data_IF_858521145338
#
_entry.id   IF_858521145338
#
_cell.length_a   1.000
_cell.length_b   1.000
_cell.length_c   1.000
_cell.angle_alpha   90.00
_cell.angle_beta   90.00
_cell.angle_gamma   90.00
#
_symmetry.space_group_name_H-M   'P 1'
#
loop_
_entity.id
_entity.type
_entity.pdbx_description
1 polymer ?
#
# COMPACT_ATOMS: atom_id res chain seq x y z
N UNK A 1 5.20 43.68 -30.20
CA UNK A 1 4.56 42.20 -30.39
C UNK A 1 3.42 41.89 -29.11
N UNK A 2 1.82 41.59 -29.65
CA UNK A 2 0.68 41.25 -29.11
C UNK A 2 0.48 40.13 -28.92
N UNK A 3 0.61 39.06 -27.42
CA UNK A 3 0.47 38.05 -27.89
C UNK A 3 -1.54 37.83 -28.65
N UNK A 4 -1.17 36.50 -29.15
CA UNK A 4 -2.40 36.35 -29.76
C UNK A 4 -3.45 35.96 -28.32
N UNK A 5 -4.62 36.14 -28.01
CA UNK A 5 -6.22 36.29 -27.23
C UNK A 5 -6.56 34.49 -27.83
N UNK A 6 -5.80 33.30 -27.22
CA UNK A 6 -6.20 32.13 -27.58
C UNK A 6 -7.74 32.09 -27.42
N UNK A 7 -8.74 31.76 -28.15
CA UNK A 7 -10.28 31.25 -28.21
C UNK A 7 -10.43 30.75 -26.35
N UNK A 8 -11.47 30.97 -25.79
CA UNK A 8 -11.94 30.50 -24.65
C UNK A 8 -12.59 28.91 -24.84
N UNK A 9 -11.69 27.87 -24.99
CA UNK A 9 -12.71 26.40 -25.45
C UNK A 9 -11.47 25.69 -26.26
N UNK A 10 -10.27 26.16 -26.08
CA UNK A 10 -9.08 25.23 -26.70
C UNK A 10 -8.04 25.03 -25.22
N UNK A 11 -8.46 23.73 -24.59
CA UNK A 11 -8.00 22.95 -23.72
C UNK A 11 -7.30 22.49 -24.30
N UNK A 12 -5.89 22.90 -24.48
CA UNK A 12 -4.61 22.02 -25.23
C UNK A 12 -4.54 21.02 -24.07
N UNK A 13 -5.06 19.92 -24.34
CA UNK A 13 -4.88 18.39 -23.95
C UNK A 13 -3.01 18.36 -23.96
N UNK A 14 -2.82 18.09 -22.70
CA UNK A 14 -1.18 18.25 -22.86
C UNK A 14 -0.79 16.44 -23.05
N UNK A 15 -0.03 16.15 -24.09
CA UNK A 15 0.28 14.97 -24.60
C UNK A 15 0.48 14.16 -23.23
N UNK A 16 -0.14 12.47 -23.08
CA UNK A 16 0.30 11.87 -22.44
C UNK A 16 1.11 11.71 -21.65
N UNK A 17 1.57 11.89 -19.97
CA UNK A 17 2.87 11.83 -19.74
C UNK A 17 3.84 10.30 -20.36
N UNK A 18 4.94 10.70 -20.81
CA UNK A 18 6.02 9.81 -21.23
C UNK A 18 6.84 8.65 -20.02
N UNK A 19 6.77 9.38 -19.23
CA UNK A 19 6.84 8.64 -17.78
C UNK A 19 5.91 8.40 -16.68
N UNK A 20 6.40 6.79 -17.11
CA UNK A 20 5.57 5.69 -16.60
C UNK A 20 5.67 5.97 -14.96
N UNK A 21 6.56 6.15 -14.03
CA UNK A 21 6.27 6.52 -12.93
C UNK A 21 5.70 7.38 -12.51
N UNK A 22 5.71 8.64 -12.94
CA UNK A 22 4.76 9.67 -13.11
C UNK A 22 3.39 9.45 -13.08
N UNK A 23 3.29 8.59 -14.25
CA UNK A 23 1.79 8.53 -14.53
C UNK A 23 1.16 7.61 -13.34
N UNK A 24 1.93 6.41 -13.12
CA UNK A 24 1.08 6.19 -11.50
C UNK A 24 1.53 6.14 -10.57
N UNK A 25 1.95 7.49 -10.20
CA UNK A 25 1.94 8.40 -8.47
C UNK A 25 0.98 9.13 -9.37
N UNK A 26 0.63 9.86 -10.26
CA UNK A 26 -0.26 11.00 -10.29
C UNK A 26 -2.00 10.46 -10.64
N UNK A 27 -2.17 8.82 -11.22
CA UNK A 27 -3.16 8.19 -11.20
C UNK A 27 -3.98 7.25 -10.44
N UNK A 28 -2.92 7.38 -9.02
CA UNK A 28 -3.46 6.43 -7.90
C UNK A 28 -4.35 7.29 -7.45
N UNK A 29 -5.51 6.77 -7.05
CA UNK A 29 -6.64 7.31 -6.03
C UNK A 29 -7.13 6.75 -4.62
N UNK A 30 -7.18 6.91 -3.64
CA UNK A 30 -7.48 6.32 -2.79
C UNK A 30 -9.37 5.93 -2.96
N UNK A 31 -9.88 5.40 -2.36
CA UNK A 31 -11.34 5.11 -2.12
C UNK A 31 -11.94 4.92 -0.80
N UNK A 32 -12.50 5.96 -0.54
CA UNK A 32 -13.19 6.03 0.65
C UNK A 32 -13.76 4.41 1.53
N UNK A 33 -13.85 4.44 2.61
CA UNK A 33 -15.10 2.87 2.63
C UNK A 33 -16.57 4.37 3.68
N UNK A 34 -17.31 3.56 3.40
CA UNK A 34 -18.82 4.34 3.61
C UNK A 34 -19.70 2.70 3.79
N UNK A 35 -20.76 2.79 4.62
CA UNK A 35 -21.73 1.73 4.79
C UNK A 35 -22.06 0.79 4.46
N UNK A 36 -22.33 1.55 2.68
CA UNK A 36 -22.83 0.73 2.29
C UNK A 36 -21.69 -0.46 1.24
N UNK A 37 -20.38 -0.29 1.25
CA UNK A 37 -19.72 -0.93 1.04
C UNK A 37 -19.66 -2.94 1.75
N UNK A 38 -19.32 -3.77 1.12
CA UNK A 38 -19.27 -5.22 1.38
C UNK A 38 -17.64 -5.48 1.60
N UNK A 39 -18.02 -6.78 2.69
CA UNK A 39 -16.94 -7.16 3.26
C UNK A 39 -15.44 -7.64 2.18
N UNK A 40 -15.57 -7.66 0.82
CA UNK A 40 -14.35 -7.44 0.29
C UNK A 40 -13.67 -5.81 0.02
N UNK A 41 -14.79 -4.90 -0.14
CA UNK A 41 -14.44 -3.58 -0.10
C UNK A 41 -13.24 -2.74 1.90
N UNK A 42 -13.92 -3.89 2.39
CA UNK A 42 -13.25 -3.82 3.80
C UNK A 42 -12.28 -4.17 4.01
N UNK A 43 -11.95 -5.59 3.34
CA UNK A 43 -10.35 -5.94 2.96
C UNK A 43 -9.81 -5.03 2.00
N UNK A 44 -9.64 -4.58 0.90
CA UNK A 44 -9.52 -4.27 0.23
C UNK A 44 -8.69 -2.34 1.04
N UNK A 45 -9.92 -1.81 1.36
CA UNK A 45 -9.64 -0.48 2.41
C UNK A 45 -8.08 -1.02 3.25
N UNK A 46 -8.69 -2.04 4.24
CA UNK A 46 -7.35 -2.22 5.26
C UNK A 46 -6.62 -2.50 4.47
N UNK A 47 -6.44 -2.98 2.85
CA UNK A 47 -4.56 -3.37 2.75
C UNK A 47 -4.63 -1.81 2.29
N UNK A 48 -5.04 -1.25 1.64
CA UNK A 48 -4.63 0.07 0.96
C UNK A 48 -4.25 0.92 2.52
N UNK A 49 -5.28 1.27 3.37
CA UNK A 49 -4.92 1.78 4.78
C UNK A 49 -3.39 1.68 5.08
N UNK A 50 -2.96 0.41 5.88
CA UNK A 50 -2.00 0.03 6.13
C UNK A 50 -1.10 -0.24 5.00
N UNK A 51 -0.89 -0.24 3.99
CA UNK A 51 0.43 0.16 3.21
C UNK A 51 0.71 1.29 2.83
N UNK A 52 -0.59 2.04 2.26
CA UNK A 52 -0.09 3.53 2.35
C UNK A 52 0.66 4.48 3.47
N UNK A 53 0.12 3.87 4.55
CA UNK A 53 0.70 4.42 5.89
C UNK A 53 2.03 4.18 5.99
N UNK A 54 2.39 2.69 5.64
CA UNK A 54 4.15 2.39 5.52
C UNK A 54 4.91 3.59 4.74
N UNK A 55 4.39 4.26 3.59
CA UNK A 55 4.89 4.67 2.64
C UNK A 55 4.99 6.18 3.24
N UNK A 56 5.10 6.75 4.37
CA UNK A 56 4.87 8.38 4.52
C UNK A 56 5.81 8.99 4.66
N UNK A 57 6.89 7.65 5.07
CA UNK A 57 8.52 8.75 5.06
C UNK A 57 9.30 8.32 3.76
N UNK A 58 8.93 7.45 2.95
CA UNK A 58 8.78 7.83 1.31
C UNK A 58 8.29 8.72 0.52
N UNK A 59 6.83 9.27 0.80
CA UNK A 59 5.72 10.18 0.52
C UNK A 59 7.02 11.03 0.84
N UNK A 60 6.82 12.18 1.78
CA UNK A 60 8.35 12.72 2.50
C UNK A 60 9.30 13.28 1.92
N UNK A 61 10.20 12.16 1.21
CA UNK A 61 11.62 12.01 0.96
C UNK A 61 11.24 12.50 -0.93
N UNK A 62 9.86 11.83 -1.38
CA UNK A 62 9.64 12.59 -2.60
C UNK A 62 9.39 13.57 -2.64
N UNK A 63 8.38 14.25 -1.53
CA UNK A 63 7.86 15.48 -2.03
C UNK A 63 8.94 16.38 -1.43
N UNK A 64 10.00 16.44 -0.43
CA UNK A 64 10.72 17.38 -0.65
C UNK A 64 12.19 17.44 -1.64
N UNK A 65 11.63 16.52 -2.42
CA UNK A 65 13.14 16.23 -3.83
C UNK A 65 12.44 16.75 -5.01
N UNK A 66 10.86 16.79 -5.16
CA UNK A 66 10.26 17.57 -6.29
C UNK A 66 9.17 17.87 -6.22
N UNK A 67 8.72 18.40 -4.49
CA UNK A 67 7.08 18.69 -4.65
C UNK A 67 6.26 17.71 -5.68
N UNK A 68 6.54 16.64 -5.64
CA UNK A 68 5.16 15.82 -5.82
C UNK A 68 4.41 15.30 -4.76
N UNK A 69 3.06 15.34 -4.68
CA UNK A 69 2.52 14.49 -3.63
C UNK A 69 2.32 13.34 -4.31
N UNK A 70 2.46 12.43 -3.10
CA UNK A 70 2.09 11.16 -2.79
C UNK A 70 0.73 10.82 -2.52
N UNK A 71 0.13 9.88 -2.83
CA UNK A 71 -0.79 9.04 -2.46
C UNK A 71 -1.02 8.54 -1.02
N UNK A 72 -1.74 9.27 0.07
CA UNK A 72 -1.50 8.87 1.40
C UNK A 72 -3.33 8.55 1.92
N UNK A 73 -3.28 7.44 2.94
CA UNK A 73 -4.25 6.53 3.07
C UNK A 73 -5.72 7.94 3.19
N UNK A 74 -5.50 8.90 3.67
CA UNK A 74 -6.67 10.01 3.78
C UNK A 74 -7.87 9.38 4.13
N UNK A 75 -8.13 9.46 5.53
CA UNK A 75 -8.90 8.70 6.37
C UNK A 75 -9.48 9.21 7.07
N UNK A 76 -10.48 9.62 7.47
CA UNK A 76 -11.20 10.22 9.13
C UNK A 76 -11.98 9.15 10.42
N UNK A 77 -11.68 9.73 11.53
CA UNK A 77 -12.30 8.33 12.26
C UNK A 77 -13.54 7.84 12.55
N UNK A 78 -14.33 8.48 11.73
CA UNK A 78 -15.62 8.12 11.46
C UNK A 78 -15.26 6.84 10.21
N UNK A 79 -14.91 6.88 9.58
CA UNK A 79 -14.12 5.68 8.48
C UNK A 79 -13.58 4.65 9.32
N UNK A 80 -12.35 5.06 10.38
CA UNK A 80 -11.51 3.93 10.79
C UNK A 80 -12.50 2.98 11.62
N UNK A 81 -13.76 3.95 12.80
CA UNK A 81 -14.79 3.36 13.20
C UNK A 81 -15.74 1.98 12.59
N UNK A 82 -16.08 2.81 11.39
CA UNK A 82 -16.76 1.70 10.47
C UNK A 82 -16.16 0.50 9.88
N UNK A 83 -14.79 0.90 9.82
CA UNK A 83 -13.74 -0.48 8.95
C UNK A 83 -13.40 -1.33 10.33
N UNK A 84 -13.51 -0.60 11.69
CA UNK A 84 -13.61 -1.82 13.01
C UNK A 84 -14.53 -2.24 13.37
N UNK A 85 -16.17 -2.29 13.44
CA UNK A 85 -17.37 -2.59 13.17
C UNK A 85 -17.51 -3.64 12.89
N UNK A 86 -16.98 -3.19 11.49
CA UNK A 86 -16.86 -4.30 9.78
C UNK A 86 -16.07 -4.93 10.17
N UNK A 87 -15.08 -5.29 10.40
CA UNK A 87 -13.92 -6.23 10.99
C UNK A 87 -14.55 -7.14 12.05
N UNK A 88 -14.73 -6.70 13.04
CA UNK A 88 -15.51 -7.35 14.08
C UNK A 88 -16.82 -8.25 13.85
N UNK A 89 -17.85 -7.77 12.66
CA UNK A 89 -18.76 -8.58 12.30
C UNK A 89 -18.15 -9.90 11.42
N UNK A 90 -17.22 -9.60 10.90
CA UNK A 90 -16.25 -10.55 9.85
C UNK A 90 -15.98 -11.66 10.82
N UNK A 91 -15.11 -11.25 11.65
CA UNK A 91 -14.51 -12.04 12.83
C UNK A 91 -15.47 -13.23 13.40
N UNK A 92 -16.53 -12.44 14.14
CA UNK A 92 -17.91 -13.23 14.73
C UNK A 92 -18.60 -14.09 13.54
N UNK A 93 -18.81 -13.67 12.66
CA UNK A 93 -19.72 -14.64 11.39
C UNK A 93 -18.51 -15.72 11.13
N UNK A 94 -17.08 -15.47 11.03
CA UNK A 94 -16.36 -16.76 10.63
C UNK A 94 -16.06 -17.44 11.93
N UNK A 95 -16.19 -17.11 13.20
CA UNK A 95 -16.13 -17.73 14.51
C UNK A 95 -17.05 -18.70 14.35
N UNK A 96 -18.66 -18.39 14.25
CA UNK A 96 -19.94 -18.98 14.31
C UNK A 96 -19.97 -19.86 13.11
N UNK A 97 -19.12 -20.03 11.91
CA UNK A 97 -19.32 -21.33 10.75
C UNK A 97 -18.29 -21.82 11.67
N UNK A 98 -17.08 -21.78 12.08
CA UNK A 98 -15.77 -22.73 12.77
C UNK A 98 -16.84 -23.61 13.96
N UNK A 99 -17.71 -22.51 15.10
CA UNK A 99 -18.65 -23.57 15.56
C UNK A 99 -19.24 -24.64 15.06
N UNK A 100 -20.21 -24.23 14.17
CA UNK A 100 -20.74 -24.91 13.26
C UNK A 100 -20.23 -26.42 12.40
N UNK A 101 -18.91 -25.98 12.05
CA UNK A 101 -18.16 -26.63 11.11
C UNK A 101 -17.35 -28.02 12.29
N UNK A 102 -17.25 -27.53 13.58
CA UNK A 102 -16.71 -28.01 14.90
C UNK A 102 -18.19 -29.01 15.17
N UNK A 103 -19.57 -28.79 15.39
CA UNK A 103 -20.41 -29.49 15.77
C UNK A 103 -20.83 -30.65 14.50
N UNK A 104 -20.28 -30.10 13.54
CA UNK A 104 -20.75 -31.42 11.99
C UNK A 104 -19.80 -32.19 12.28
N UNK A 105 -18.20 -31.80 12.20
CA UNK A 105 -17.15 -32.80 12.59
C UNK A 105 -17.20 -33.55 13.80
N UNK A 106 -17.67 -33.34 15.39
CA UNK A 106 -17.82 -34.14 16.11
C UNK A 106 -19.45 -34.98 16.20
N UNK A 107 -20.25 -34.47 15.21
CA UNK A 107 -21.66 -35.34 14.93
C UNK A 107 -20.98 -36.67 13.89
N UNK A 108 -19.84 -36.44 13.02
CA UNK A 108 -19.58 -37.28 11.95
C UNK A 108 -18.62 -38.55 12.76
N UNK A 109 -17.77 -38.39 13.41
CA UNK A 109 -16.92 -38.99 14.41
C UNK A 109 -18.12 -39.34 15.35
N UNK A 110 -18.93 -39.33 15.63
CA UNK A 110 -19.80 -40.34 16.74
C UNK A 110 -20.34 -40.60 15.88
N UNK A 111 -21.18 -40.56 14.82
CA UNK A 111 -21.82 -41.49 13.49
C UNK A 111 -20.81 -42.70 13.34
N UNK A 112 -19.46 -42.56 13.33
CA UNK A 112 -18.30 -42.89 12.78
C UNK A 112 -18.22 -44.46 14.30
N UNK A 113 -17.96 -43.68 15.10
CA UNK A 113 -17.87 -44.40 16.17
C UNK A 113 -19.10 -45.57 16.45
N UNK A 114 -20.40 -44.98 16.57
CA UNK A 114 -21.41 -45.73 16.45
C UNK A 114 -21.79 -46.94 15.18
N UNK A 115 -21.64 -46.79 13.85
CA UNK A 115 -20.92 -47.69 13.02
C UNK A 115 -20.18 -48.61 13.52
N UNK A 116 -18.76 -48.56 13.96
CA UNK A 116 -17.91 -49.34 14.07
C UNK A 116 -17.96 -50.07 15.57
N UNK A 117 -18.73 -49.76 16.86
CA UNK A 117 -19.52 -50.40 18.00
C UNK A 117 -19.85 -51.92 16.82
N UNK A 118 -20.15 -52.94 18.07
CA UNK A 118 -20.64 -54.30 17.94
C UNK A 118 -22.15 -53.75 17.64
N UNK A 119 -22.32 -55.02 17.06
CA UNK A 119 -23.97 -55.15 16.60
C UNK A 119 -24.82 -55.32 17.87
N UNK A 120 -25.53 -54.23 18.24
CA UNK A 120 -26.76 -54.79 19.31
C UNK A 120 -27.76 -55.24 18.99
N UNK A 121 -28.22 -55.10 17.86
CA UNK A 121 -29.73 -55.76 17.24
C UNK A 121 -29.40 -56.25 15.63
N UNK A 122 -30.09 -57.04 15.14
CA UNK A 122 -30.09 -57.70 13.79
C UNK A 122 -30.59 -56.60 12.52
N UNK A 123 -30.78 -54.97 12.77
CA UNK A 123 -31.35 -54.26 12.00
C UNK A 123 -29.85 -53.52 12.15
N UNK A 124 -29.14 -53.36 13.19
CA UNK A 124 -28.03 -53.03 12.86
C UNK A 124 -26.86 -53.66 11.80
N UNK A 125 -26.64 -54.89 11.97
CA UNK A 125 -26.15 -55.65 11.27
C UNK A 125 -26.59 -55.74 9.32
N UNK A 126 -27.52 -55.38 9.51
CA UNK A 126 -27.93 -55.02 8.06
C UNK A 126 -27.72 -53.94 7.48
N UNK A 127 -27.72 -52.48 8.33
CA UNK A 127 -27.28 -51.03 7.81
C UNK A 127 -25.59 -51.16 7.73
N UNK A 128 -25.00 -52.50 8.47
CA UNK A 128 -23.86 -52.07 8.76
C UNK A 128 -22.92 -52.91 7.20
N UNK A 129 -22.63 -52.49 6.32
CA UNK A 129 -22.22 -52.71 5.29
C UNK A 129 -20.95 -52.04 5.11
N UNK A 130 -20.23 -52.55 4.26
CA UNK A 130 -18.51 -51.99 4.45
C UNK A 130 -18.28 -50.30 3.77
N UNK A 131 -19.38 -50.43 2.61
CA UNK A 131 -19.67 -48.89 1.88
C UNK A 131 -20.14 -47.87 2.83
N UNK A 132 -21.04 -47.88 3.74
CA UNK A 132 -21.63 -47.25 4.74
C UNK A 132 -20.55 -46.85 5.79
N UNK A 133 -19.54 -47.62 6.48
CA UNK A 133 -18.49 -47.62 7.14
C UNK A 133 -17.31 -46.52 6.33
N UNK A 134 -17.53 -46.99 5.08
CA UNK A 134 -16.47 -46.60 4.62
C UNK A 134 -16.62 -44.66 4.08
N UNK A 135 -17.94 -44.70 3.34
CA UNK A 135 -18.40 -43.28 3.13
C UNK A 135 -18.47 -42.24 4.75
N UNK A 136 -19.06 -43.14 6.19
CA UNK A 136 -18.89 -42.27 7.00
C UNK A 136 -17.43 -41.85 7.78
N UNK A 137 -16.63 -42.74 6.99
CA UNK A 137 -14.83 -42.64 7.27
C UNK A 137 -14.63 -41.15 6.45
N UNK A 138 -14.89 -41.14 5.09
CA UNK A 138 -14.94 -40.18 4.34
C UNK A 138 -14.92 -38.82 4.66
N UNK A 139 -16.72 -38.90 5.19
CA UNK A 139 -17.30 -37.98 5.83
C UNK A 139 -16.65 -37.19 6.99
N UNK A 140 -16.32 -37.92 7.85
CA UNK A 140 -15.90 -37.91 9.55
C UNK A 140 -14.41 -37.06 8.87
N UNK A 141 -13.43 -37.56 8.00
CA UNK A 141 -12.30 -36.70 7.67
C UNK A 141 -12.77 -36.15 6.70
N UNK A 142 -13.19 -35.26 5.92
CA UNK A 142 -14.03 -34.20 5.22
C UNK A 142 -13.82 -33.30 6.24
N UNK A 143 -15.12 -33.76 7.10
CA UNK A 143 -15.44 -32.64 8.16
C UNK A 143 -14.66 -32.09 9.15
N UNK A 144 -13.70 -32.82 9.64
CA UNK A 144 -12.56 -32.45 10.21
C UNK A 144 -11.48 -31.84 9.37
N UNK A 145 -11.18 -31.83 8.16
CA UNK A 145 -10.52 -31.27 7.33
C UNK A 145 -11.19 -29.75 7.12
N UNK A 146 -12.76 -29.35 6.67
CA UNK A 146 -13.42 -28.39 6.93
C UNK A 146 -12.82 -27.73 7.98
N UNK A 147 -13.30 -28.19 9.27
CA UNK A 147 -13.25 -27.35 10.58
C UNK A 147 -11.60 -26.90 10.93
N UNK A 148 -10.46 -27.95 10.55
CA UNK A 148 -9.22 -27.22 10.24
C UNK A 148 -9.23 -25.92 9.35
N UNK A 149 -9.47 -26.06 8.39
CA UNK A 149 -9.95 -24.81 7.51
C UNK A 149 -9.85 -24.06 8.16
N UNK A 150 -11.10 -24.02 8.19
CA UNK A 150 -12.08 -23.06 8.93
C UNK A 150 -11.63 -22.32 10.50
N UNK A 151 -10.69 -22.92 10.91
CA UNK A 151 -9.91 -22.73 12.18
C UNK A 151 -8.55 -21.48 11.78
N UNK A 152 -8.27 -21.95 11.08
CA UNK A 152 -7.07 -21.24 10.01
C UNK A 152 -7.65 -20.07 9.59
N UNK A 153 -9.11 -19.84 9.07
CA UNK A 153 -9.30 -18.56 8.68
C UNK A 153 -9.99 -17.70 9.36
N UNK A 154 -10.29 -18.58 10.72
CA UNK A 154 -10.62 -17.63 11.83
C UNK A 154 -9.55 -16.98 12.56
N UNK A 155 -8.32 -17.42 12.58
CA UNK A 155 -6.80 -17.02 12.94
C UNK A 155 -6.65 -15.90 12.02
N UNK A 156 -6.92 -15.81 10.33
CA UNK A 156 -6.15 -15.05 9.28
C UNK A 156 -7.78 -13.46 9.68
N UNK A 157 -9.06 -14.14 10.52
CA UNK A 157 -9.48 -12.74 10.43
C UNK A 157 -9.48 -11.78 11.56
N UNK A 158 -9.12 -12.83 13.14
CA UNK A 158 -8.27 -12.38 14.14
C UNK A 158 -7.82 -10.88 14.12
N UNK A 159 -7.05 -10.87 13.33
CA UNK A 159 -5.78 -9.65 13.30
C UNK A 159 -6.19 -8.59 12.37
N UNK A 160 -7.83 -8.67 11.46
CA UNK A 160 -7.72 -7.53 10.43
C UNK A 160 -7.74 -6.22 10.99
N UNK A 161 -8.35 -5.85 12.07
CA UNK A 161 -8.18 -4.60 12.59
C UNK A 161 -7.17 -4.01 13.26
N UNK A 162 -5.86 -5.25 13.24
CA UNK A 162 -4.38 -4.69 13.53
C UNK A 162 -4.00 -3.76 12.74
N UNK A 163 -4.74 -3.92 11.49
CA UNK A 163 -3.66 -3.29 10.01
C UNK A 163 -4.20 -1.79 10.39
N UNK A 164 -5.26 -1.13 11.40
CA UNK A 164 -5.36 -0.25 11.14
C UNK A 164 -4.98 0.63 12.39
N UNK A 165 -3.93 -0.14 13.50
CA UNK A 165 -3.58 0.61 14.63
C UNK A 165 -2.44 1.45 14.35
N UNK A 166 -1.33 1.82 13.30
CA UNK A 166 -1.32 3.18 13.17
C UNK A 166 -1.68 3.92 12.62
N UNK A 167 -2.77 4.17 11.67
CA UNK A 167 -3.71 4.72 10.92
C UNK A 167 -4.36 5.44 12.45
N UNK A 168 -5.06 4.58 13.46
CA UNK A 168 -5.78 5.41 14.35
C UNK A 168 -5.23 6.00 15.23
N UNK A 169 -4.03 5.45 15.15
CA UNK A 169 -2.84 6.16 16.27
C UNK A 169 -3.03 8.11 16.03
N UNK A 170 -2.84 8.17 14.69
CA UNK A 170 -3.02 9.61 14.30
C UNK A 170 -4.52 10.27 14.64
N UNK A 171 -5.39 9.69 15.29
CA UNK A 171 -6.78 10.33 15.57
C UNK A 171 -6.56 10.50 17.04
N UNK A 172 -5.89 10.07 18.06
CA UNK A 172 -6.02 10.11 19.45
C UNK A 172 -6.94 9.45 20.08
N UNK A 173 -8.28 10.18 20.49
CA UNK A 173 -9.15 9.50 22.00
C UNK A 173 -10.24 9.23 20.98
N UNK A 174 -10.24 9.83 19.26
CA UNK A 174 -11.66 9.87 18.67
C UNK A 174 -11.68 8.70 17.84
N UNK A 175 -10.31 7.73 18.10
CA UNK A 175 -10.71 5.91 17.44
C UNK A 175 -10.10 5.29 18.55
N UNK A 176 -11.06 4.34 19.43
CA UNK A 176 -10.56 3.58 20.36
C UNK A 176 -9.34 2.21 20.01
N UNK A 177 -8.15 2.92 20.14
CA UNK A 177 -7.64 1.73 19.88
C UNK A 177 -7.02 0.54 20.25
N UNK A 178 -7.79 0.26 21.12
CA UNK A 178 -7.45 -0.78 21.69
C UNK A 178 -8.40 -1.77 21.03
N UNK A 179 -9.13 -1.69 20.42
CA UNK A 179 -10.16 -2.51 19.03
C UNK A 179 -9.28 -2.65 18.40
N UNK A 180 -8.06 -2.07 17.36
CA UNK A 180 -6.54 -2.33 16.86
C UNK A 180 -5.37 -3.43 17.48
N UNK A 181 -6.08 -3.64 18.45
CA UNK A 181 -5.06 -4.68 19.20
C UNK A 181 -5.22 -6.08 18.81
N UNK A 182 -4.26 -6.88 18.19
CA UNK A 182 -3.02 -6.63 18.63
C UNK A 182 -2.53 -6.16 16.89
N UNK A 183 -1.76 -5.07 17.24
CA UNK A 183 -0.85 -4.39 15.90
C UNK A 183 -0.75 -5.50 15.12
N UNK A 184 -0.84 -5.03 13.99
CA UNK A 184 -0.21 -5.84 12.60
C UNK A 184 1.21 -4.94 12.29
N UNK A 185 2.16 -6.14 11.88
CA UNK A 185 3.68 -5.23 11.61
C UNK A 185 3.72 -5.82 9.95
N UNK A 186 2.80 -7.03 9.95
CA UNK A 186 2.97 -7.25 8.24
C UNK A 186 1.45 -7.11 7.53
N UNK A 187 1.54 -6.93 6.51
CA UNK A 187 0.11 -8.01 5.84
C UNK A 187 -0.15 -9.23 5.79
N UNK A 188 -1.25 -10.03 6.32
CA UNK A 188 -1.35 -10.89 6.16
C UNK A 188 -1.26 -11.98 4.88
N UNK A 189 -0.78 -12.98 4.86
CA UNK A 189 -0.76 -13.93 3.78
C UNK A 189 -1.67 -14.02 2.91
N UNK A 190 -2.54 -13.91 3.22
CA UNK A 190 -4.25 -13.99 2.84
C UNK A 190 -4.85 -12.87 2.00
N UNK A 191 -3.88 -11.63 2.75
CA UNK A 191 -4.10 -10.41 1.54
C UNK A 191 -3.52 -10.65 -0.14
N UNK A 192 -3.03 -11.96 -0.65
CA UNK A 192 -2.03 -11.88 -1.38
C UNK A 192 -2.73 -12.99 -2.00
N UNK A 193 -3.92 -13.62 -1.89
CA UNK A 193 -4.61 -15.05 -2.02
C UNK A 193 -5.37 -14.86 -3.36
N UNK A 194 -5.62 -15.28 -4.28
CA UNK A 194 -6.48 -15.21 -5.02
C UNK A 194 -7.69 -16.12 -5.17
N UNK A 195 -7.53 -17.37 -4.23
CA UNK A 195 -8.67 -17.82 -4.49
C UNK A 195 -10.12 -17.70 -3.85
N UNK A 196 -9.78 -16.88 -2.89
CA UNK A 196 -11.26 -16.44 -2.23
C UNK A 196 -11.59 -15.23 -2.80
N UNK A 197 -12.72 -15.43 -3.16
CA UNK A 197 -13.71 -13.79 -3.45
C UNK A 197 -13.10 -12.42 -2.51
N UNK A 198 -13.37 -12.93 -1.62
CA UNK A 198 -13.18 -11.91 -0.50
C UNK A 198 -12.00 -10.87 -0.54
N UNK A 199 -10.96 -11.76 -1.60
CA UNK A 199 -9.51 -10.86 -1.11
C UNK A 199 -8.80 -10.72 -2.18
N UNK A 200 -9.68 -10.96 -3.57
CA UNK A 200 -9.38 -10.84 -4.80
C UNK A 200 -9.05 -8.94 -4.75
N UNK A 201 -10.06 -7.99 -4.52
CA UNK A 201 -9.57 -6.81 -4.76
C UNK A 201 -8.77 -6.61 -3.75
N UNK A 202 -8.04 -6.94 -2.58
CA UNK A 202 -6.89 -6.46 -1.99
C UNK A 202 -5.83 -7.09 -2.43
N UNK A 203 -5.85 -8.46 -3.37
CA UNK A 203 -4.17 -8.42 -3.78
C UNK A 203 -4.32 -7.89 -5.21
N UNK A 204 -5.26 -7.11 -5.67
CA UNK A 204 -4.85 -6.24 -6.63
C UNK A 204 -4.66 -4.61 -5.91
N UNK A 205 -5.27 -4.31 -5.26
CA UNK A 205 -4.62 -2.98 -4.22
C UNK A 205 -3.10 -2.84 -4.07
N UNK A 206 -3.07 -4.41 -3.36
CA UNK A 206 -1.20 -4.82 -2.83
C UNK A 206 -0.61 -4.74 -4.06
N UNK A 207 -0.74 -4.92 -4.93
CA UNK A 207 0.17 -5.12 -6.47
C UNK A 207 0.28 -3.42 -7.10
N UNK A 208 -0.94 -2.74 -6.88
CA UNK A 208 -1.18 -1.33 -6.87
C UNK A 208 -0.35 -0.53 -6.27
N UNK A 209 -0.45 -0.37 -4.54
CA UNK A 209 0.82 -0.27 -4.03
C UNK A 209 1.85 -0.72 -4.01
N UNK A 210 2.38 -1.65 -4.49
CA UNK A 210 3.38 -2.18 -4.69
C UNK A 210 4.37 -1.35 -6.10
N UNK A 211 3.63 -1.46 -7.03
CA UNK A 211 3.77 -0.70 -8.29
C UNK A 211 3.94 1.03 -7.50
N UNK A 212 3.25 1.69 -7.25
CA UNK A 212 3.27 2.90 -6.33
C UNK A 212 5.02 3.32 -5.51
N UNK A 213 4.62 2.20 -4.89
CA UNK A 213 6.27 2.55 -4.06
C UNK A 213 7.06 2.22 -4.88
N UNK A 214 7.43 1.29 -5.99
CA UNK A 214 8.83 1.05 -6.64
C UNK A 214 8.92 2.33 -7.77
N UNK A 215 7.60 2.99 -7.81
CA UNK A 215 7.49 4.20 -8.88
C UNK A 215 8.26 5.58 -8.43
N UNK A 216 7.90 5.47 -7.23
CA UNK A 216 8.25 6.32 -5.93
C UNK A 216 10.07 6.32 -5.61
N UNK A 217 10.37 4.73 -5.26
CA UNK A 217 11.39 4.57 -4.97
C UNK A 217 12.52 5.00 -6.11
N UNK A 218 12.20 4.80 -7.51
CA UNK A 218 12.60 5.20 -8.55
C UNK A 218 13.09 6.85 -8.63
N UNK A 219 11.81 7.06 -8.31
CA UNK A 219 12.61 8.42 -8.84
C UNK A 219 13.17 9.60 -7.44
N UNK A 220 12.59 9.16 -6.41
CA UNK A 220 13.75 9.55 -5.27
C UNK A 220 15.06 8.79 -5.56
N UNK A 221 15.67 7.66 -6.00
CA UNK A 221 16.51 7.21 -6.46
C UNK A 221 17.49 8.40 -7.13
N UNK A 222 16.68 8.51 -8.33
CA UNK A 222 17.41 9.34 -9.75
C UNK A 222 17.19 10.55 -8.91
N UNK A 223 16.64 11.31 -8.02
CA UNK A 223 16.97 12.74 -7.47
C UNK A 223 17.24 12.42 -6.37
N UNK A 224 18.24 11.53 -6.04
CA UNK A 224 18.94 12.02 -4.77
C UNK A 224 20.67 11.71 -5.63
N UNK A 225 21.62 12.81 -4.93
CA UNK A 225 22.94 12.72 -5.16
C UNK A 225 23.65 11.75 -4.74
N UNK A 226 24.28 11.28 -5.63
CA UNK A 226 24.90 10.08 -5.33
C UNK A 226 25.98 10.40 -4.35
N UNK A 227 26.29 9.26 -3.35
CA UNK A 227 27.57 9.55 -2.30
C UNK A 227 28.94 8.99 -3.04
N UNK A 228 28.82 7.77 -3.55
CA UNK A 228 29.88 7.03 -4.39
C UNK A 228 30.62 8.20 -4.91
N UNK A 229 32.55 8.08 -4.79
CA UNK A 229 33.10 9.25 -5.42
C UNK A 229 33.29 8.82 -7.11
N UNK A 230 32.61 7.45 -7.43
CA UNK A 230 33.24 7.28 -8.93
C UNK A 230 31.72 7.91 -9.82
N UNK A 231 30.69 7.75 -9.16
CA UNK A 231 29.10 8.48 -9.77
C UNK A 231 29.39 10.09 -9.54
N UNK A 232 30.32 10.44 -8.41
CA UNK A 232 30.27 12.00 -8.30
C UNK A 232 31.03 12.42 -9.48
N UNK A 233 31.65 12.02 -9.73
CA UNK A 233 33.18 12.42 -10.39
C UNK A 233 32.68 12.01 -12.18
N UNK A 234 31.52 11.29 -12.29
CA UNK A 234 31.06 11.09 -13.71
C UNK A 234 29.49 12.15 -14.21
N UNK A 235 29.60 13.20 -13.13
CA UNK A 235 28.77 13.98 -13.25
C UNK A 235 27.52 13.83 -12.51
N UNK A 236 27.56 12.69 -11.84
CA UNK A 236 26.01 12.00 -10.59
C UNK A 236 25.23 13.47 -10.35
N UNK A 237 25.98 14.33 -9.31
CA UNK A 237 25.26 15.66 -8.72
C UNK A 237 24.81 16.25 -9.92
N UNK A 238 25.60 16.43 -11.02
CA UNK A 238 24.34 17.20 -12.38
C UNK A 238 23.31 16.58 -12.73
N UNK A 239 23.73 15.37 -12.63
CA UNK A 239 21.88 14.71 -13.28
C UNK A 239 21.39 14.31 -11.94
N UNK A 240 21.52 13.93 -11.08
CA UNK A 240 20.22 14.45 -10.12
C UNK A 240 19.79 15.25 -9.65
N UNK A 241 20.50 16.53 -9.73
CA UNK A 241 19.61 17.80 -9.84
C UNK A 241 18.91 17.88 -11.20
N UNK A 242 19.25 17.72 -12.58
CA UNK A 242 18.64 17.76 -13.56
C UNK A 242 17.09 16.92 -13.25
N UNK A 243 17.20 15.37 -12.67
CA UNK A 243 16.23 14.68 -12.37
C UNK A 243 15.68 15.58 -11.41
N UNK A 244 15.87 16.01 -10.51
CA UNK A 244 14.38 16.87 -9.69
C UNK A 244 13.96 17.92 -10.20
N UNK A 245 14.55 18.53 -11.04
CA UNK A 245 13.84 19.58 -12.33
C UNK A 245 12.91 19.05 -13.24
N UNK A 246 13.03 17.82 -13.69
CA UNK A 246 12.54 16.62 -14.53
C UNK A 246 11.17 16.29 -13.75
N UNK A 247 11.30 15.77 -12.36
CA UNK A 247 9.83 15.66 -11.72
C UNK A 247 9.60 16.70 -10.71
N UNK A 248 9.71 17.99 -10.81
CA UNK A 248 9.01 18.65 -10.37
C UNK A 248 8.07 18.74 -10.45
N UNK A 249 7.22 19.23 -9.90
CA UNK A 249 5.13 18.58 -10.03
C UNK A 249 5.10 19.61 -11.40
N UNK A 250 5.31 20.33 -11.20
CA UNK A 250 4.79 21.74 -12.32
C UNK A 250 5.23 20.99 -13.72
N UNK A 251 6.17 20.38 -14.01
CA UNK A 251 6.37 19.93 -15.03
C UNK A 251 6.53 18.94 -16.35
N UNK A 252 4.82 18.93 -16.17
CA UNK A 252 4.41 17.64 -17.26
C UNK A 252 4.45 18.13 -18.74
N UNK A 253 4.59 19.35 -19.20
CA UNK A 253 4.90 19.56 -20.46
C UNK A 253 6.40 18.98 -21.38
N UNK A 254 7.17 18.92 -19.67
CA UNK A 254 8.87 18.74 -20.24
C UNK A 254 8.84 16.54 -20.14
N UNK A 255 7.82 16.29 -19.46
CA UNK A 255 7.81 15.08 -19.38
C UNK A 255 6.79 14.46 -20.68
N UNK A 256 6.46 15.48 -21.17
CA UNK A 256 5.45 14.97 -22.35
C UNK A 256 5.97 14.46 -23.36
N UNK A 257 7.48 15.50 -23.45
CA UNK A 257 8.30 15.23 -24.79
C UNK A 257 9.48 14.43 -24.36
N UNK A 258 10.26 14.40 -23.75
CA UNK A 258 11.70 13.65 -23.56
C UNK A 258 11.37 12.80 -21.86
N UNK A 259 12.15 11.74 -22.20
CA UNK A 259 12.48 10.65 -21.08
C UNK A 259 13.37 11.60 -20.35
N UNK A 260 13.24 11.33 -18.83
CA UNK A 260 14.11 10.98 -17.86
C UNK A 260 15.37 11.31 -18.17
N UNK A 261 15.80 10.14 -18.65
CA UNK A 261 16.83 9.55 -18.42
C UNK A 261 17.98 10.85 -19.47
N UNK A 262 17.40 10.54 -20.87
CA UNK A 262 17.57 11.70 -21.90
C UNK A 262 17.88 12.95 -21.78
N UNK A 263 16.68 13.49 -20.65
CA UNK A 263 17.39 15.54 -20.40
C UNK A 263 18.11 15.07 -19.30
N UNK A 264 18.14 13.94 -18.11
CA UNK A 264 19.67 14.20 -17.37
C UNK A 264 20.78 14.04 -18.29
N UNK A 265 21.16 13.33 -19.19
CA UNK A 265 22.35 13.10 -20.24
C UNK A 265 22.62 14.30 -20.57
N UNK A 266 21.34 14.52 -21.22
CA UNK A 266 21.72 16.18 -22.31
C UNK A 266 21.84 17.57 -21.04
N UNK A 267 21.31 17.21 -20.11
CA UNK A 267 21.76 18.50 -19.05
C UNK A 267 22.94 17.76 -19.03
N UNK A 268 23.83 17.16 -18.39
CA UNK A 268 24.80 16.14 -17.72
C UNK A 268 26.37 17.07 -18.90
N UNK A 269 25.14 16.83 -20.21
CA UNK A 269 26.61 16.77 -21.48
C UNK A 269 26.85 18.38 -21.55
N UNK A 270 25.33 19.14 -21.85
CA UNK A 270 25.45 20.27 -22.73
C UNK A 270 25.09 21.35 -21.81
N UNK A 271 24.75 20.81 -20.37
CA UNK A 271 23.46 22.25 -19.14
C UNK A 271 25.05 22.67 -19.10
N UNK A 272 25.39 24.00 -19.29
CA UNK A 272 26.35 24.92 -19.08
C UNK A 272 25.43 25.75 -18.55
N UNK A 273 24.37 26.02 -18.69
CA UNK A 273 23.64 27.47 -17.92
C UNK A 273 23.09 26.77 -16.03
N UNK A 274 23.32 25.74 -15.51
CA UNK A 274 23.07 25.57 -14.46
C UNK A 274 24.33 25.82 -13.56
N UNK A 275 25.38 26.39 -14.39
CA UNK A 275 26.33 27.18 -13.44
C UNK A 275 26.26 28.03 -12.86
N UNK A 276 25.38 29.20 -13.95
CA UNK A 276 25.64 30.54 -13.28
C UNK A 276 24.55 30.49 -11.85
N UNK A 277 23.42 29.48 -11.62
CA UNK A 277 22.91 29.67 -10.11
C UNK A 277 23.78 29.34 -9.18
N UNK A 278 24.89 28.76 -9.53
CA UNK A 278 25.62 28.38 -8.79
C UNK A 278 26.99 29.46 -8.22
N UNK A 279 27.03 30.38 -9.33
CA UNK A 279 28.28 31.63 -9.01
C UNK A 279 27.33 32.78 -8.40
N UNK A 280 25.83 32.49 -8.42
CA UNK A 280 25.13 33.75 -8.37
C UNK A 280 25.07 33.58 -6.24
N UNK A 281 25.09 32.20 -6.19
CA UNK A 281 24.47 31.52 -4.59
C UNK A 281 25.99 31.80 -4.28
N UNK A 282 27.52 31.33 -4.89
CA UNK A 282 28.80 31.63 -3.90
C UNK A 282 29.05 33.10 -3.89
N UNK A 283 28.72 33.88 -5.14
CA UNK A 283 28.72 35.37 -4.59
C UNK A 283 27.78 36.03 -3.46
N UNK A 284 26.66 35.42 -3.18
CA UNK A 284 26.15 36.02 -2.58
C UNK A 284 26.23 35.33 -0.59
N UNK A 285 26.85 34.17 -0.89
CA UNK A 285 27.42 33.78 0.63
C UNK A 285 28.59 34.23 0.76
N UNK A 286 30.21 34.53 0.08
CA UNK A 286 31.16 35.47 0.06
C UNK A 286 30.67 36.73 0.48
N UNK A 287 29.70 37.29 -0.20
CA UNK A 287 29.32 38.71 0.65
C UNK A 287 29.04 39.29 1.85
N UNK A 288 27.58 38.24 1.94
CA UNK A 288 27.78 37.87 3.32
C UNK A 288 28.52 37.71 4.38
N UNK A 289 29.55 36.81 3.94
CA UNK A 289 30.55 36.65 5.21
C UNK A 289 31.80 37.81 5.13
N UNK A 290 32.03 38.15 3.85
CA UNK A 290 32.99 39.54 4.27
C UNK A 290 31.87 41.09 4.42
N UNK A 291 30.73 40.91 4.50
CA UNK A 291 29.86 41.90 5.52
C UNK A 291 29.96 42.00 7.15
N UNK A 292 29.57 40.58 7.80
CA UNK A 292 30.25 40.32 8.76
C UNK A 292 31.50 40.29 9.46
N UNK A 293 32.20 39.72 8.70
CA UNK A 293 33.63 40.05 8.85
C UNK A 293 34.24 41.47 8.94
N UNK A 294 33.39 42.68 8.18
CA UNK A 294 33.87 43.83 8.26
C UNK A 294 33.52 44.72 9.34
N UNK A 295 31.95 43.61 9.96
CA UNK A 295 31.42 44.67 11.23
C UNK A 295 32.09 43.89 12.72
N UNK A 296 32.91 43.07 12.89
CA UNK A 296 33.69 42.53 13.84
C UNK A 296 35.05 43.13 13.64
N UNK A 297 35.38 44.11 12.46
CA UNK A 297 37.23 45.36 12.80
C UNK A 297 36.81 46.27 13.00
N UNK A 298 35.20 46.90 12.72
CA UNK A 298 35.01 48.27 13.35
C UNK A 298 34.87 48.20 15.09
N UNK A 299 34.36 46.97 15.56
CA UNK A 299 33.96 46.65 16.77
C UNK A 299 35.81 46.51 17.59
N UNK A 300 36.53 46.53 17.17
CA UNK A 300 37.75 46.22 18.03
C UNK A 300 38.59 47.46 17.53
#
# INVERSE_FOLDING_TARGET
MTVPNLPEGMRLSLPPLNDINMRIILSYTTSKFTENKNDSGCIERLAEIFLLGQLRPLAEKLNALTNVKFPLPDTSPEEINLLLDRCAAIYTREREELDRCERESSRAEHSLIALKQPAQSVSDSRNRNKAAVRDAEDKAEQTAVNAIKQAERVKDMSGLAGLLFDEAATFGDAVDKKRCCPRACNIPDIFTRRNEFLFIAAADTCNAIRSLRLAAEDIVRKCTPPTDKYEVSHGGVIKSQAYRHYYQADSDLLRAIISADDYAKYIAEFGWFMRESRETTKVSLQSSVNALMSEEQLNE
#
